data_IF_359722616049
#
_entry.id   IF_359722616049
#
_cell.length_a   1.000
_cell.length_b   1.000
_cell.length_c   1.000
_cell.angle_alpha   90.00
_cell.angle_beta   90.00
_cell.angle_gamma   90.00
#
_symmetry.space_group_name_H-M   'P 1'
#
loop_
_entity.id
_entity.type
_entity.pdbx_description
1 polymer ?
#
# COMPACT_ATOMS: atom_id res chain seq x y z
N UNK A 1 -10.32 -6.32 28.87
CA UNK A 1 -11.41 -4.94 28.41
C UNK A 1 -11.75 -4.55 27.16
N UNK A 2 -13.03 -5.46 27.14
CA UNK A 2 -13.79 -5.08 25.25
C UNK A 2 -13.69 -3.95 25.14
N UNK A 3 -12.94 -3.10 25.04
CA UNK A 3 -13.38 -1.76 24.85
C UNK A 3 -13.50 -1.13 23.50
N UNK A 4 -14.79 -1.63 22.96
CA UNK A 4 -15.07 -1.24 21.39
C UNK A 4 -16.64 -1.57 21.36
N UNK A 5 -17.59 -1.05 20.17
CA UNK A 5 -18.67 -2.03 19.82
C UNK A 5 -18.33 -1.86 18.53
N UNK A 6 -18.40 -3.37 18.54
CA UNK A 6 -18.10 -3.58 16.67
C UNK A 6 -19.43 -3.34 15.99
N UNK A 7 -19.36 -2.91 14.63
CA UNK A 7 -20.48 -2.61 13.36
C UNK A 7 -20.23 -3.78 12.28
N UNK A 8 -20.63 -5.13 12.99
CA UNK A 8 -20.47 -6.13 12.43
C UNK A 8 -21.44 -6.27 10.57
N UNK A 9 -22.59 -5.06 10.47
CA UNK A 9 -22.99 -5.04 9.55
C UNK A 9 -22.02 -4.39 8.75
N UNK A 10 -21.28 -3.08 8.95
CA UNK A 10 -20.19 -2.30 8.36
C UNK A 10 -19.65 -3.50 7.18
N UNK A 11 -19.29 -4.38 8.21
CA UNK A 11 -17.77 -5.11 7.52
C UNK A 11 -18.74 -6.16 6.27
N UNK A 12 -19.34 -7.33 7.20
CA UNK A 12 -19.99 -7.51 6.38
C UNK A 12 -20.96 -7.47 5.19
N UNK A 13 -21.68 -6.28 5.31
CA UNK A 13 -22.72 -6.09 4.69
C UNK A 13 -23.77 -6.66 5.20
N UNK A 14 -25.29 -6.01 4.25
CA UNK A 14 -26.39 -6.83 5.07
C UNK A 14 -27.32 -6.80 3.98
N UNK A 15 -28.47 -7.43 3.82
CA UNK A 15 -29.46 -7.59 2.60
C UNK A 15 -29.98 -5.82 2.96
N UNK A 16 -30.58 -5.36 1.60
CA UNK A 16 -30.61 -5.54 -0.35
C UNK A 16 -28.96 -5.85 -0.76
N UNK A 17 -27.70 -4.97 -0.06
CA UNK A 17 -27.13 -5.21 -1.29
C UNK A 17 -25.90 -6.08 -0.73
N UNK A 18 -25.59 -6.31 0.01
CA UNK A 18 -24.83 -7.58 0.74
C UNK A 18 -23.47 -7.30 0.06
N UNK A 19 -22.99 -6.20 0.55
CA UNK A 19 -21.62 -5.87 -0.02
C UNK A 19 -21.03 -4.87 1.27
N UNK A 20 -19.94 -4.78 1.40
CA UNK A 20 -18.97 -4.50 2.30
C UNK A 20 -19.35 -2.96 2.30
N UNK A 21 -19.12 -1.86 3.08
CA UNK A 21 -19.35 -0.68 3.30
C UNK A 21 -20.69 0.23 2.68
N UNK A 22 -21.47 -1.01 2.69
CA UNK A 22 -23.03 -0.86 1.56
C UNK A 22 -24.42 -1.32 2.54
N UNK A 23 -24.55 -0.27 3.39
CA UNK A 23 -25.84 -1.03 4.36
C UNK A 23 -27.23 -0.01 4.36
N UNK A 24 -27.84 -0.55 4.64
CA UNK A 24 -29.51 0.76 4.75
C UNK A 24 -28.92 1.05 6.30
N UNK A 25 -28.99 2.30 6.39
CA UNK A 25 -28.60 2.96 7.64
C UNK A 25 -30.20 2.88 8.75
N UNK A 26 -31.32 2.32 8.20
CA UNK A 26 -32.13 1.38 9.19
C UNK A 26 -31.61 0.41 9.76
N UNK A 27 -30.88 -0.60 8.79
CA UNK A 27 -30.34 -2.22 9.05
C UNK A 27 -29.07 -2.03 10.07
N UNK A 28 -28.46 -0.99 9.17
CA UNK A 28 -27.22 -0.75 10.43
C UNK A 28 -27.80 -0.93 11.89
N UNK A 29 -29.26 0.53 11.91
CA UNK A 29 -29.40 0.84 13.73
C UNK A 29 -29.91 -0.22 13.94
N UNK A 30 -30.85 -1.32 13.22
CA UNK A 30 -31.92 -2.57 13.76
C UNK A 30 -30.36 -3.37 14.13
N UNK A 31 -29.67 -4.04 13.44
CA UNK A 31 -28.36 -4.87 14.07
C UNK A 31 -27.33 -4.29 14.43
N UNK A 32 -26.75 -3.25 14.56
CA UNK A 32 -25.10 -2.73 15.52
C UNK A 32 -25.70 -1.63 16.56
N UNK A 33 -26.51 -0.79 16.49
CA UNK A 33 -26.87 0.43 17.20
C UNK A 33 -28.05 -0.15 18.09
N UNK A 34 -29.23 -0.53 17.80
CA UNK A 34 -30.25 -0.90 19.06
C UNK A 34 -29.72 -1.98 19.83
N UNK A 35 -28.76 -3.16 20.05
CA UNK A 35 -28.23 -4.38 20.67
C UNK A 35 -27.47 -3.47 22.02
N UNK A 36 -26.79 -2.52 21.36
CA UNK A 36 -25.86 -2.06 22.10
C UNK A 36 -26.56 -0.99 23.22
N UNK A 37 -27.78 0.18 22.85
CA UNK A 37 -28.20 0.50 23.17
C UNK A 37 -29.29 -0.42 24.60
N UNK A 38 -29.84 -0.99 24.19
CA UNK A 38 -30.74 -1.92 25.10
C UNK A 38 -29.84 -3.14 25.93
N UNK A 39 -28.77 -3.02 25.86
CA UNK A 39 -27.57 -4.15 26.43
C UNK A 39 -26.76 -3.22 27.39
N UNK A 40 -26.78 -2.62 26.93
CA UNK A 40 -26.01 -1.62 27.37
C UNK A 40 -26.26 -0.08 28.21
N UNK A 41 -26.08 0.94 27.02
CA UNK A 41 -26.21 2.05 27.37
C UNK A 41 -28.25 2.39 28.69
N UNK A 42 -28.84 2.14 28.08
CA UNK A 42 -30.25 1.66 29.55
C UNK A 42 -30.14 0.56 29.74
N UNK A 43 -29.28 -0.22 30.84
CA UNK A 43 -29.13 -0.09 31.56
C UNK A 43 -29.19 0.03 33.05
N UNK A 44 -28.93 -0.18 34.52
CA UNK A 44 -28.90 0.93 35.28
C UNK A 44 -27.84 0.89 36.02
N UNK A 45 -26.60 0.11 35.02
CA UNK A 45 -25.80 0.11 35.64
C UNK A 45 -24.38 0.16 34.49
N UNK A 46 -25.39 0.50 33.76
CA UNK A 46 -24.48 0.76 31.91
C UNK A 46 -23.22 -0.37 31.46
N UNK A 47 -22.33 0.06 31.15
CA UNK A 47 -21.24 -0.32 31.15
C UNK A 47 -21.21 -1.69 31.94
N UNK A 48 -21.29 -1.92 33.01
CA UNK A 48 -21.08 -2.93 34.53
C UNK A 48 -22.43 -3.94 34.54
N UNK A 49 -22.86 -3.61 33.56
CA UNK A 49 -24.60 -4.54 33.52
C UNK A 49 -23.99 -5.63 32.93
N UNK A 50 -24.60 -6.81 33.75
CA UNK A 50 -24.39 -8.28 33.25
C UNK A 50 -24.88 -8.37 31.70
N UNK A 51 -26.35 -7.48 31.21
CA UNK A 51 -26.57 -7.91 30.16
C UNK A 51 -25.72 -7.50 28.80
N UNK A 52 -24.72 -6.01 29.60
CA UNK A 52 -23.51 -5.51 28.61
C UNK A 52 -22.24 -6.57 28.52
N UNK A 53 -21.89 -7.36 29.73
CA UNK A 53 -21.05 -8.50 29.77
C UNK A 53 -21.08 -9.70 28.61
N UNK A 54 -22.59 -9.54 28.79
CA UNK A 54 -23.00 -10.64 27.78
C UNK A 54 -22.84 -10.11 26.51
N UNK A 55 -23.31 -9.09 25.86
CA UNK A 55 -23.40 -8.47 24.42
C UNK A 55 -21.88 -8.48 24.23
N UNK A 56 -20.66 -7.85 24.70
CA UNK A 56 -19.41 -7.84 24.62
C UNK A 56 -18.85 -9.55 24.51
N UNK A 57 -19.46 -10.41 25.09
CA UNK A 57 -18.98 -11.89 24.83
C UNK A 57 -19.56 -12.10 23.25
N UNK A 58 -20.80 -12.23 23.57
CA UNK A 58 -21.13 -12.37 21.89
C UNK A 58 -21.01 -12.04 20.63
N UNK A 59 -20.59 -10.55 21.40
CA UNK A 59 -20.24 -9.28 20.20
C UNK A 59 -18.77 -8.82 20.55
N UNK A 60 -17.75 -9.87 20.44
CA UNK A 60 -16.40 -9.43 21.30
C UNK A 60 -16.19 -8.51 19.59
N UNK A 61 -15.09 -7.71 20.36
CA UNK A 61 -14.83 -6.70 19.16
C UNK A 61 -13.40 -7.23 19.25
N UNK A 62 -12.72 -6.85 17.59
CA UNK A 62 -11.51 -7.57 17.35
C UNK A 62 -10.75 -6.80 18.40
N UNK A 63 -9.70 -7.75 19.08
CA UNK A 63 -8.88 -7.09 20.18
C UNK A 63 -7.57 -7.53 19.39
N UNK A 64 -7.19 -7.20 18.08
CA UNK A 64 -5.84 -7.23 17.64
C UNK A 64 -4.42 -8.33 17.63
N UNK A 65 -5.39 -9.50 18.68
CA UNK A 65 -4.35 -10.44 19.14
C UNK A 65 -3.96 -11.32 17.66
N UNK A 66 -4.90 -11.66 16.81
CA UNK A 66 -4.52 -12.43 15.49
C UNK A 66 -4.28 -11.09 14.39
N UNK A 67 -3.46 -10.13 14.39
CA UNK A 67 -3.62 -8.88 13.73
C UNK A 67 -1.43 -9.71 13.27
N UNK A 68 -1.39 -10.04 11.83
CA UNK A 68 -0.09 -10.34 11.30
C UNK A 68 0.28 -9.01 10.58
N UNK A 69 1.23 -7.81 10.80
CA UNK A 69 1.63 -7.30 10.68
C UNK A 69 2.35 -7.18 9.21
N UNK A 70 2.01 -7.00 8.18
CA UNK A 70 2.82 -6.64 6.76
C UNK A 70 4.48 -6.46 6.55
N UNK A 71 4.57 -7.04 5.77
CA UNK A 71 5.95 -6.54 6.06
C UNK A 71 6.32 -4.98 5.19
N UNK A 72 7.00 -4.83 5.07
CA UNK A 72 7.33 -3.36 4.56
C UNK A 72 8.49 -2.66 3.39
N UNK A 73 8.05 -3.17 2.34
CA UNK A 73 9.38 -2.66 1.46
C UNK A 73 9.53 -1.57 0.71
N UNK A 74 10.81 -0.28 0.92
CA UNK A 74 10.59 0.64 1.02
C UNK A 74 11.69 0.92 -0.52
N UNK A 75 11.30 2.11 -1.32
CA UNK A 75 11.91 3.13 -1.63
C UNK A 75 12.21 4.37 -2.00
N UNK A 76 13.33 5.58 -1.91
CA UNK A 76 13.46 6.36 -1.19
C UNK A 76 14.53 7.53 -1.07
N UNK A 77 14.94 8.68 -1.27
CA UNK A 77 15.74 9.48 -1.78
C UNK A 77 16.19 9.52 -3.44
N UNK A 78 17.93 9.14 -3.07
CA UNK A 78 18.60 9.03 -4.34
C UNK A 78 19.19 7.73 -4.27
N UNK A 79 18.51 6.80 -5.68
CA UNK A 79 17.50 5.67 -4.76
C UNK A 79 17.78 5.22 -3.72
N UNK A 80 17.60 5.30 -2.54
CA UNK A 80 18.03 3.97 -1.36
C UNK A 80 16.64 3.39 -1.44
N UNK A 81 17.18 1.74 -1.02
CA UNK A 81 16.28 0.38 -1.15
C UNK A 81 16.07 -0.06 0.34
N UNK A 82 15.06 -0.78 0.70
CA UNK A 82 14.70 -1.25 2.05
C UNK A 82 14.01 -2.56 1.93
N UNK A 83 15.05 -3.99 1.65
CA UNK A 83 13.90 -5.10 1.25
C UNK A 83 12.81 -5.36 1.88
N UNK A 84 12.01 -6.41 2.25
CA UNK A 84 11.08 -7.12 3.12
C UNK A 84 11.55 -7.37 4.07
N UNK A 85 12.79 -7.61 4.02
CA UNK A 85 14.13 -8.46 5.25
C UNK A 85 14.61 -7.12 5.92
N UNK A 86 14.35 -5.94 5.42
CA UNK A 86 15.20 -4.84 6.31
C UNK A 86 16.51 -4.73 5.93
N UNK A 87 16.66 -5.42 4.67
CA UNK A 87 18.16 -5.27 4.18
C UNK A 87 18.35 -3.57 3.16
N UNK A 88 19.25 -2.81 3.81
CA UNK A 88 19.08 -1.73 3.06
C UNK A 88 20.78 -1.48 1.87
N UNK A 89 20.40 -0.95 1.10
CA UNK A 89 21.35 -0.85 -0.45
C UNK A 89 20.65 0.73 -0.70
N UNK A 90 21.60 0.99 -1.72
CA UNK A 90 21.89 1.70 -2.60
C UNK A 90 22.15 1.63 -4.01
N UNK A 91 21.62 1.80 -4.80
CA UNK A 91 21.74 2.07 -6.34
C UNK A 91 21.55 2.90 -7.33
N UNK A 92 22.25 3.41 -7.90
CA UNK A 92 22.26 4.69 -9.08
C UNK A 92 20.99 4.09 -10.22
N UNK A 93 19.88 3.88 -10.45
CA UNK A 93 19.02 3.25 -10.92
C UNK A 93 18.65 4.21 -11.81
N UNK A 94 18.87 4.06 -13.34
CA UNK A 94 18.08 4.92 -14.43
C UNK A 94 17.37 4.05 -15.42
N UNK A 95 16.32 4.05 -15.88
CA UNK A 95 15.04 2.99 -16.21
C UNK A 95 14.06 2.82 -15.52
N UNK A 96 13.60 1.65 -15.83
CA UNK A 96 12.29 1.01 -15.72
C UNK A 96 12.63 -0.02 -14.32
N UNK A 97 12.50 -0.71 -13.55
CA UNK A 97 12.38 -1.96 -13.00
C UNK A 97 11.58 -2.28 -11.89
N UNK A 98 11.99 -3.76 -11.79
CA UNK A 98 11.04 -4.24 -11.41
C UNK A 98 11.34 -4.05 -9.76
N UNK A 99 10.03 -4.00 -8.87
CA UNK A 99 10.39 -3.67 -7.05
C UNK A 99 9.68 -5.24 -7.08
N UNK A 100 8.49 -5.47 -7.24
CA UNK A 100 8.19 -7.12 -6.73
C UNK A 100 7.85 -7.36 -8.07
N UNK A 101 7.92 -8.80 -7.98
CA UNK A 101 7.49 -9.75 -9.29
C UNK A 101 6.93 -10.91 -8.11
N UNK A 102 5.67 -11.62 -8.41
CA UNK A 102 4.78 -12.69 -7.44
C UNK A 102 4.07 -13.37 -8.83
N UNK A 103 4.73 -14.78 -9.29
CA UNK A 103 4.13 -15.09 -9.94
C UNK A 103 3.69 -16.39 -9.90
N UNK A 104 2.87 -16.75 -8.74
CA UNK A 104 2.51 -18.28 -8.32
C UNK A 104 1.15 -18.31 -8.31
N UNK A 105 0.05 -19.48 -8.56
CA UNK A 105 -1.05 -19.69 -8.45
C UNK A 105 -1.97 -19.48 -8.18
N UNK A 106 -1.91 -18.67 -6.66
CA UNK A 106 -2.70 -17.89 -5.57
C UNK A 106 -2.33 -16.81 -5.72
N UNK A 107 -1.35 -16.27 -5.87
CA UNK A 107 -0.80 -14.54 -6.12
C UNK A 107 -0.59 -14.64 -7.28
N UNK A 108 -0.48 -13.43 -8.15
CA UNK A 108 0.35 -12.38 -8.80
C UNK A 108 0.21 -11.25 -8.73
N UNK A 109 1.38 -10.47 -8.94
CA UNK A 109 1.58 -9.02 -8.74
C UNK A 109 2.99 -8.49 -8.91
N UNK A 110 2.56 -7.32 -9.92
CA UNK A 110 3.46 -6.91 -10.60
C UNK A 110 3.84 -5.29 -9.89
N UNK A 111 4.68 -4.85 -9.72
CA UNK A 111 4.79 -3.49 -9.39
C UNK A 111 6.19 -2.84 -9.88
N UNK A 112 6.27 -1.93 -10.29
CA UNK A 112 7.21 -1.34 -11.73
C UNK A 112 7.33 -0.35 -10.67
N UNK A 113 9.03 0.27 -11.16
CA UNK A 113 9.05 1.86 -10.86
C UNK A 113 10.43 2.02 -11.90
N UNK A 114 9.77 3.54 -12.51
CA UNK A 114 10.89 4.23 -12.99
C UNK A 114 11.42 5.35 -12.55
N UNK A 115 12.85 5.13 -12.38
CA UNK A 115 13.66 5.96 -11.74
C UNK A 115 14.47 7.12 -13.32
N UNK A 116 14.35 7.86 -13.21
CA UNK A 116 15.17 9.35 -14.11
C UNK A 116 15.91 9.65 -13.42
N UNK A 117 16.52 10.57 -14.40
CA UNK A 117 17.91 11.41 -13.41
C UNK A 117 17.13 12.74 -13.41
N UNK A 118 17.69 13.10 -12.11
CA UNK A 118 17.19 14.30 -11.92
C UNK A 118 17.38 15.79 -12.71
N UNK A 119 16.05 16.59 -12.64
CA UNK A 119 16.18 17.20 -13.80
C UNK A 119 17.51 18.96 -13.10
N UNK A 120 17.95 19.24 -13.78
CA UNK A 120 18.84 20.25 -13.87
C UNK A 120 17.70 22.08 -13.39
N UNK A 121 18.31 22.69 -12.20
CA UNK A 121 17.99 23.88 -11.82
C UNK A 121 17.91 24.84 -12.67
N UNK A 122 19.04 25.08 -13.31
CA UNK A 122 18.92 25.56 -14.64
C UNK A 122 19.21 25.41 -16.03
N UNK A 123 19.78 25.88 -17.10
CA UNK A 123 19.87 25.05 -18.36
C UNK A 123 21.50 24.99 -18.70
N UNK A 124 22.17 26.16 -17.97
CA UNK A 124 23.02 26.12 -17.77
C UNK A 124 24.36 25.43 -16.71
N UNK A 125 23.71 25.02 -16.02
CA UNK A 125 24.02 24.13 -14.84
C UNK A 125 24.37 22.36 -15.59
N UNK A 126 25.93 22.12 -15.12
CA UNK A 126 26.09 20.57 -15.32
C UNK A 126 25.05 19.59 -14.71
N UNK A 127 24.80 18.68 -15.27
CA UNK A 127 24.10 17.60 -15.47
C UNK A 127 24.67 16.46 -13.68
N UNK A 128 23.53 16.78 -13.41
CA UNK A 128 23.33 15.89 -11.61
C UNK A 128 23.40 14.63 -12.20
N UNK A 129 24.19 13.82 -11.56
CA UNK A 129 24.35 12.16 -11.96
C UNK A 129 24.04 11.93 -10.27
N UNK A 130 22.57 11.92 -10.00
CA UNK A 130 21.86 11.91 -9.63
C UNK A 130 20.49 11.48 -10.41
N UNK A 131 19.33 9.97 -9.17
CA UNK A 131 18.24 9.57 -10.10
C UNK A 131 17.51 9.66 -8.94
N UNK A 132 15.98 9.87 -9.29
CA UNK A 132 14.62 9.78 -8.24
C UNK A 132 14.00 8.93 -9.06
N UNK A 133 12.82 8.62 -8.28
CA UNK A 133 11.54 7.73 -8.41
C UNK A 133 10.46 9.01 -8.53
N UNK A 134 10.27 8.70 -10.32
CA UNK A 134 9.41 9.23 -10.85
C UNK A 134 8.01 8.93 -11.44
N UNK A 135 7.96 7.45 -11.24
CA UNK A 135 6.53 6.82 -11.47
C UNK A 135 6.69 5.51 -11.40
N UNK A 136 5.63 4.77 -10.54
CA UNK A 136 5.53 3.35 -10.11
C UNK A 136 3.88 2.89 -10.86
N UNK A 137 3.99 2.18 -11.54
CA UNK A 137 3.17 0.93 -11.71
C UNK A 137 2.10 -0.29 -11.00
N UNK A 138 1.38 -0.39 -10.64
CA UNK A 138 1.40 -1.59 -10.21
C UNK A 138 -0.26 -2.46 -10.67
N UNK A 139 0.27 -3.84 -10.58
CA UNK A 139 -1.03 -4.48 -11.19
C UNK A 139 -1.32 -5.91 -10.19
N UNK A 140 -2.11 -6.14 -9.75
CA UNK A 140 -2.67 -7.66 -9.36
C UNK A 140 -3.51 -8.15 -9.75
N UNK A 141 -2.81 -9.52 -10.91
CA UNK A 141 -3.76 -10.83 -11.44
C UNK A 141 -4.69 -10.09 -12.69
N UNK A 142 -5.69 -10.01 -12.57
CA UNK A 142 -6.54 -9.51 -13.57
C UNK A 142 -7.49 -7.92 -12.85
N UNK A 143 -6.55 -7.31 -12.26
CA UNK A 143 -6.95 -5.84 -11.43
C UNK A 143 -6.97 -5.32 -12.16
N UNK A 144 -7.69 -3.42 -12.11
CA UNK A 144 -7.10 -2.20 -13.07
C UNK A 144 -5.74 -2.47 -12.61
N UNK A 145 -4.83 -1.50 -13.66
CA UNK A 145 -3.83 -1.08 -13.78
C UNK A 145 -3.72 0.12 -12.97
N UNK A 146 -2.93 -0.03 -12.00
CA UNK A 146 -2.65 1.78 -11.23
C UNK A 146 -1.49 2.10 -11.55
N UNK A 147 -0.97 3.59 -12.12
CA UNK A 147 -0.15 4.24 -11.99
C UNK A 147 -0.18 5.44 -11.16
N UNK A 148 0.76 5.77 -10.83
CA UNK A 148 1.37 7.00 -9.97
C UNK A 148 2.43 7.59 -10.86
N UNK A 149 2.58 8.80 -10.77
CA UNK A 149 3.44 9.56 -11.74
C UNK A 149 3.42 10.88 -11.32
N UNK A 150 4.83 11.12 -10.70
CA UNK A 150 5.36 12.68 -10.58
C UNK A 150 4.69 13.71 -11.66
N UNK A 151 4.03 15.17 -11.35
CA UNK A 151 3.74 16.07 -11.97
C UNK A 151 4.88 17.02 -12.56
N UNK A 152 5.27 17.25 -13.36
CA UNK A 152 5.81 18.64 -13.57
C UNK A 152 6.09 19.90 -12.80
N UNK A 153 6.88 20.05 -12.48
CA UNK A 153 7.26 21.38 -11.61
C UNK A 153 5.86 22.38 -12.25
N UNK A 154 5.92 22.51 -13.28
CA UNK A 154 4.45 23.91 -13.88
C UNK A 154 3.29 23.25 -13.57
N UNK A 155 3.19 22.01 -13.33
CA UNK A 155 1.88 21.67 -13.20
C UNK A 155 1.29 21.05 -11.83
N UNK A 156 2.52 21.23 -10.51
CA UNK A 156 2.29 21.03 -9.12
C UNK A 156 1.68 21.93 -8.18
N UNK A 157 0.43 23.37 -8.80
CA UNK A 157 0.45 24.26 -8.18
C UNK A 157 -0.66 23.86 -7.44
N UNK A 158 -1.35 22.42 -7.24
CA UNK A 158 -2.58 21.68 -6.61
C UNK A 158 -2.32 20.91 -6.44
N UNK A 159 -1.89 19.45 -7.27
CA UNK A 159 -2.13 18.15 -7.37
C UNK A 159 -0.53 18.12 -7.28
N UNK A 160 0.13 17.28 -6.76
CA UNK A 160 1.70 16.86 -6.66
C UNK A 160 2.17 15.45 -7.64
N UNK A 161 0.95 14.51 -7.52
CA UNK A 161 1.16 13.64 -8.65
C UNK A 161 -0.02 13.15 -9.02
N UNK A 162 0.11 12.63 -10.85
CA UNK A 162 -0.87 12.19 -11.23
C UNK A 162 -1.24 10.35 -10.85
N UNK A 163 -2.69 10.15 -11.12
CA UNK A 163 -2.90 9.18 -10.55
C UNK A 163 -3.59 8.26 -11.94
N UNK A 164 -3.02 7.50 -12.44
CA UNK A 164 -4.09 6.46 -13.43
C UNK A 164 -4.80 5.55 -13.21
N UNK A 165 -6.08 5.30 -13.57
CA UNK A 165 -6.08 3.89 -13.26
C UNK A 165 -6.76 3.21 -14.97
N UNK A 166 -5.84 2.50 -15.12
CA UNK A 166 -6.29 1.88 -16.86
C UNK A 166 -6.14 2.64 -17.98
N UNK A 167 -5.07 3.65 -17.69
CA UNK A 167 -5.01 4.93 -18.24
C UNK A 167 -6.19 5.96 -18.60
N UNK A 168 -7.06 6.12 -17.56
CA UNK A 168 -7.56 7.23 -17.29
C UNK A 168 -7.05 7.91 -15.96
N UNK A 169 -7.26 9.26 -16.11
CA UNK A 169 -7.09 10.05 -14.79
C UNK A 169 -7.87 10.23 -13.78
N UNK A 170 -7.48 9.59 -12.34
CA UNK A 170 -8.23 10.00 -11.36
C UNK A 170 -8.27 11.00 -10.51
N UNK A 171 -9.28 11.76 -10.00
CA UNK A 171 -8.84 12.64 -8.45
C UNK A 171 -9.49 13.04 -7.99
N UNK A 172 -9.24 13.31 -6.64
CA UNK A 172 -10.36 13.08 -5.37
C UNK A 172 -10.71 14.91 -5.19
N UNK A 173 -11.64 15.51 -5.69
CA UNK A 173 -12.28 16.59 -5.80
C UNK A 173 -12.87 16.49 -4.36
N UNK A 174 -13.30 15.83 -3.73
CA UNK A 174 -14.15 16.01 -2.21
C UNK A 174 -13.61 14.93 -1.00
N UNK A 175 -13.89 15.30 0.01
CA UNK A 175 -13.39 14.21 1.25
C UNK A 175 -14.45 13.20 1.24
N UNK A 176 -15.80 13.32 0.75
CA UNK A 176 -16.69 12.41 0.61
C UNK A 176 -16.11 11.18 -0.59
N UNK A 177 -14.51 11.19 -1.59
CA UNK A 177 -14.14 10.76 -2.33
C UNK A 177 -12.97 10.24 -1.73
N UNK A 178 -12.91 9.95 -0.60
CA UNK A 178 -11.46 9.71 -0.03
C UNK A 178 -11.26 8.24 -0.28
N UNK A 179 -12.26 7.30 -0.81
CA UNK A 179 -12.07 6.46 -1.14
C UNK A 179 -12.69 5.96 -2.21
N UNK A 180 -11.77 5.44 -3.27
CA UNK A 180 -12.53 5.19 -4.63
C UNK A 180 -12.08 3.53 -5.16
N UNK A 181 -13.11 2.99 -5.26
CA UNK A 181 -13.01 1.29 -5.67
C UNK A 181 -13.09 1.16 -7.40
N UNK A 182 -11.82 0.36 -7.55
CA UNK A 182 -11.71 -0.12 -8.62
C UNK A 182 -11.50 -1.60 -9.08
N UNK A 183 -11.83 -1.93 -10.29
CA UNK A 183 -11.73 -3.67 -10.38
C UNK A 183 -10.12 -3.88 -9.75
N UNK A 184 -10.38 -4.81 -8.60
CA UNK A 184 -9.15 -5.61 -7.73
C UNK A 184 -8.52 -4.98 -7.01
N UNK A 185 -8.62 -3.39 -6.96
CA UNK A 185 -8.00 -2.26 -5.90
C UNK A 185 -8.87 -1.23 -5.57
N UNK A 186 -8.49 -0.86 -4.56
CA UNK A 186 -8.95 0.74 -4.01
C UNK A 186 -8.20 1.53 -3.76
N UNK A 187 -8.17 2.89 -4.06
CA UNK A 187 -7.63 3.60 -4.03
C UNK A 187 -7.98 4.51 -2.57
N UNK A 188 -7.16 4.98 -1.76
CA UNK A 188 -7.48 5.66 -0.85
C UNK A 188 -6.42 6.94 -0.67
N UNK A 189 -6.91 8.14 -0.26
CA UNK A 189 -6.34 9.46 -0.10
C UNK A 189 -6.37 9.37 1.22
N UNK A 190 -5.43 9.60 2.20
CA UNK A 190 -5.43 9.94 3.53
C UNK A 190 -6.39 11.36 4.29
N UNK A 191 -6.89 11.32 5.29
CA UNK A 191 -7.65 12.44 5.98
C UNK A 191 -6.64 13.61 5.86
N UNK A 192 -6.77 15.16 6.00
CA UNK A 192 -5.94 16.19 5.91
C UNK A 192 -5.44 16.23 4.38
N UNK A 193 -5.62 15.34 3.18
CA UNK A 193 -4.54 15.98 2.59
C UNK A 193 -5.47 15.95 1.24
N UNK A 194 -5.36 17.35 0.54
CA UNK A 194 -6.26 17.73 -0.61
C UNK A 194 -5.56 17.69 -1.99
N UNK A 195 -4.15 17.64 -1.59
CA UNK A 195 -3.14 18.28 -3.02
C UNK A 195 -2.49 16.96 -3.61
N UNK A 196 -3.34 15.89 -3.17
CA UNK A 196 -2.71 14.17 -4.13
C UNK A 196 -1.13 14.04 -3.34
N UNK A 197 -0.52 14.37 -2.72
CA UNK A 197 0.70 14.09 -2.31
C UNK A 197 1.03 12.78 -1.63
N UNK A 198 -0.24 11.90 -1.19
CA UNK A 198 -0.11 11.14 -0.72
C UNK A 198 -1.57 10.29 -0.88
N UNK A 199 -0.84 8.70 -1.29
CA UNK A 199 -1.90 7.69 -2.23
C UNK A 199 -1.82 6.54 -1.61
N UNK A 200 -2.68 5.63 -1.37
CA UNK A 200 -2.88 4.45 -1.29
C UNK A 200 -3.32 3.43 -2.25
N UNK A 201 -3.05 2.29 -2.68
CA UNK A 201 -3.49 1.59 -3.35
C UNK A 201 -3.68 -0.12 -2.96
N UNK A 202 -4.41 -0.58 -2.42
CA UNK A 202 -4.85 -1.55 -2.04
C UNK A 202 -5.42 -2.68 -2.85
N UNK A 203 -4.42 -4.12 -3.10
CA UNK A 203 -5.35 -5.01 -3.95
C UNK A 203 -5.95 -5.86 -3.04
N UNK A 204 -7.45 -6.56 -3.57
CA UNK A 204 -7.75 -7.78 -3.15
C UNK A 204 -6.79 -8.34 -2.83
N UNK A 205 -5.53 -8.76 -3.25
CA UNK A 205 -4.53 -10.22 -2.68
C UNK A 205 -4.43 -9.69 -1.15
N UNK A 206 -4.68 -8.54 -0.59
CA UNK A 206 -4.12 -7.88 0.85
C UNK A 206 -3.06 -6.73 0.48
N UNK A 207 -2.25 -7.04 -0.68
CA UNK A 207 -1.27 -6.25 -0.86
C UNK A 207 -1.27 -4.63 -1.02
N UNK A 208 -0.81 -3.99 -0.71
CA UNK A 208 -0.44 -2.57 -0.59
C UNK A 208 0.29 -1.84 -1.03
N UNK A 209 0.28 -0.50 -2.13
CA UNK A 209 1.44 0.31 -2.59
C UNK A 209 1.05 1.76 -2.01
N UNK A 210 1.73 2.19 -1.20
CA UNK A 210 1.45 3.44 -0.85
C UNK A 210 2.58 4.36 -1.57
N UNK A 211 2.07 5.37 -2.03
CA UNK A 211 2.87 6.47 -3.19
C UNK A 211 2.84 7.89 -2.13
N UNK A 212 3.78 8.23 -1.81
CA UNK A 212 4.27 9.94 -1.36
C UNK A 212 5.33 10.99 -2.08
N UNK A 213 4.73 12.10 -2.73
CA UNK A 213 5.70 12.76 -3.02
C UNK A 213 6.46 13.78 -1.71
N UNK A 214 7.43 13.48 -1.79
CA UNK A 214 8.74 14.98 -1.21
C UNK A 214 9.81 15.48 -1.93
N UNK A 215 9.97 16.55 -2.13
CA UNK A 215 10.70 17.06 -2.41
C UNK A 215 11.40 17.47 -4.06
N UNK A 216 10.18 17.23 -4.80
CA UNK A 216 9.90 16.61 -6.02
C UNK A 216 10.45 15.26 -6.61
N UNK A 217 10.78 14.13 -5.58
CA UNK A 217 10.84 12.93 -5.75
C UNK A 217 9.63 12.07 -5.75
N UNK A 218 9.47 11.05 -6.25
CA UNK A 218 8.19 10.00 -4.96
C UNK A 218 9.29 8.93 -4.55
N UNK A 219 8.16 8.93 -3.26
CA UNK A 219 8.62 7.41 -1.82
C UNK A 219 8.19 6.59 -2.33
N UNK A 220 8.00 5.46 -2.29
CA UNK A 220 6.73 4.00 -2.22
C UNK A 220 7.55 3.04 -1.25
N UNK A 221 6.00 2.83 -0.73
CA UNK A 221 5.98 1.36 0.34
C UNK A 221 5.33 0.87 0.03
N UNK A 222 5.87 -0.31 -0.48
CA UNK A 222 5.19 -1.78 -0.95
C UNK A 222 5.05 -2.39 0.70
N UNK A 223 3.70 -2.98 1.17
CA UNK A 223 2.93 -3.79 1.87
C UNK A 223 2.67 -4.75 1.69
N UNK A 224 3.33 -6.44 1.92
CA UNK A 224 2.92 -7.63 1.75
C UNK A 224 2.38 -8.41 3.05
N UNK A 225 0.82 -9.14 2.81
CA UNK A 225 0.87 -9.70 4.16
C UNK A 225 1.28 -11.16 4.06
N UNK A 226 1.49 -11.65 5.06
CA UNK A 226 2.21 -12.73 5.08
C UNK A 226 1.64 -14.15 4.27
N UNK A 227 0.66 -14.01 3.48
CA UNK A 227 0.80 -15.24 2.33
C UNK A 227 1.33 -14.99 0.96
N UNK A 228 2.21 -14.12 1.00
CA UNK A 228 3.06 -13.91 0.14
C UNK A 228 5.16 -14.34 0.46
N UNK A 229 4.99 -14.55 1.70
CA UNK A 229 5.93 -15.17 2.17
C UNK A 229 6.34 -16.07 0.97
N UNK A 230 7.73 -16.18 1.01
CA UNK A 230 9.04 -16.70 0.11
C UNK A 230 8.11 -16.96 -1.47
N UNK A 231 7.39 -16.19 -1.68
CA UNK A 231 7.05 -16.08 -3.17
C UNK A 231 7.41 -14.61 -3.84
N UNK A 232 7.79 -13.55 -3.20
CA UNK A 232 8.52 -12.15 -3.76
C UNK A 232 9.55 -12.82 -4.35
N UNK A 233 9.71 -11.54 -5.43
CA UNK A 233 11.43 -11.51 -6.18
C UNK A 233 11.22 -9.79 -7.08
N UNK A 234 12.60 -9.14 -7.19
CA UNK A 234 12.46 -8.15 -7.81
C UNK A 234 13.37 -7.03 -6.76
N UNK A 235 13.62 -6.01 -6.85
CA UNK A 235 14.35 -5.24 -5.92
C UNK A 235 13.99 -4.72 -4.81
N UNK A 236 12.99 -5.50 -4.24
CA UNK A 236 12.61 -5.55 -2.37
C UNK A 236 12.81 -6.71 -2.01
N UNK A 237 13.36 -7.40 -2.53
CA UNK A 237 13.97 -9.06 -2.12
C UNK A 237 12.98 -9.98 -2.18
N UNK A 238 13.35 -11.31 -1.75
CA UNK A 238 12.43 -11.77 -1.29
C UNK A 238 12.35 -12.10 -0.30
N UNK A 239 11.04 -12.20 0.24
CA UNK A 239 10.14 -12.09 1.41
C UNK A 239 10.38 -13.54 2.01
N UNK A 240 11.48 -14.13 2.40
CA UNK A 240 11.40 -14.87 3.95
C UNK A 240 11.84 -14.87 4.92
N UNK A 241 12.08 -13.57 5.49
CA UNK A 241 12.66 -13.25 6.75
C UNK A 241 14.32 -13.64 6.99
N UNK A 242 14.79 -13.62 5.73
CA UNK A 242 16.44 -13.31 5.71
C UNK A 242 16.78 -12.57 4.54
N UNK A 243 17.40 -11.66 6.00
CA UNK A 243 18.23 -10.58 4.70
C UNK A 243 19.35 -10.91 3.78
N UNK A 244 19.67 -12.01 3.55
CA UNK A 244 21.09 -13.04 3.41
C UNK A 244 20.28 -13.50 1.79
N UNK A 245 19.22 -13.48 1.54
CA UNK A 245 18.63 -14.03 -0.08
C UNK A 245 18.03 -13.10 -0.60
N UNK A 246 18.00 -11.52 -0.18
CA UNK A 246 17.61 -10.74 -0.99
C UNK A 246 17.85 -10.24 -2.22
N UNK A 247 19.23 -10.85 -2.25
CA UNK A 247 19.79 -10.21 -3.74
C UNK A 247 19.80 -11.67 -4.41
N UNK A 248 18.34 -12.33 -5.11
CA UNK A 248 18.13 -13.60 -5.61
C UNK A 248 17.47 -13.04 -6.63
N UNK A 249 18.76 -13.67 -7.91
CA UNK A 249 18.36 -13.51 -9.36
C UNK A 249 16.89 -13.80 -10.20
N UNK A 250 16.16 -13.57 -11.06
CA UNK A 250 15.16 -14.03 -11.42
C UNK A 250 15.36 -15.88 -11.76
N UNK A 251 16.71 -15.81 -12.35
CA UNK A 251 17.39 -17.72 -12.39
C UNK A 251 17.50 -18.41 -11.28
N UNK A 252 16.86 -17.49 -9.86
CA UNK A 252 17.50 -17.92 -8.43
C UNK A 252 18.96 -18.35 -8.18
N UNK A 253 19.76 -17.73 -8.63
CA UNK A 253 21.19 -17.45 -8.54
C UNK A 253 21.00 -16.31 -7.14
N UNK A 254 22.31 -16.41 -5.89
CA UNK A 254 22.09 -15.49 -5.48
C UNK A 254 23.22 -14.97 -5.26
N UNK A 255 23.41 -13.30 -5.81
CA UNK A 255 25.09 -12.36 -5.23
C UNK A 255 25.19 -12.25 -4.10
N UNK A 256 26.58 -12.13 -3.82
CA UNK A 256 27.24 -11.82 -2.50
C UNK A 256 26.84 -10.40 -1.29
N UNK A 257 25.84 -10.12 -0.38
CA UNK A 257 25.43 -9.31 0.28
C UNK A 257 26.98 -7.89 0.11
N UNK A 258 28.08 -8.27 -0.36
CA UNK A 258 29.58 -7.31 0.12
C UNK A 258 29.85 -6.78 -1.12
N UNK A 259 28.31 -6.68 -2.29
CA UNK A 259 28.73 -5.82 -3.58
C UNK A 259 29.27 -5.27 -3.25
N UNK A 260 29.98 -4.45 -4.34
CA UNK A 260 29.72 -2.82 -4.65
C UNK A 260 28.70 -2.48 -5.32
N UNK A 261 28.47 -0.81 -4.95
CA UNK A 261 27.23 -0.72 -6.07
C UNK A 261 26.92 -0.83 -6.93
N UNK A 262 28.26 -0.56 -7.83
CA UNK A 262 28.18 -1.15 -9.21
C UNK A 262 27.80 -2.12 -9.17
N UNK A 263 28.46 -3.59 -8.92
CA UNK A 263 28.15 -4.97 -8.63
C UNK A 263 26.68 -4.77 -8.58
N UNK A 264 26.49 -4.38 -7.55
CA UNK A 264 24.95 -4.51 -7.16
C UNK A 264 24.00 -3.99 -8.82
N UNK A 265 24.00 -2.70 -8.83
CA UNK A 265 23.47 -2.34 -10.36
C UNK A 265 23.86 -3.09 -11.50
N UNK A 266 24.99 -3.21 -11.48
CA UNK A 266 25.17 -4.24 -12.94
C UNK A 266 24.66 -5.94 -13.00
N UNK A 267 24.61 -6.87 -11.41
CA UNK A 267 24.35 -7.79 -11.78
C UNK A 267 23.11 -8.13 -11.36
N UNK A 268 22.59 -7.39 -10.09
CA UNK A 268 21.27 -7.61 -9.48
C UNK A 268 20.18 -6.54 -10.44
N UNK A 269 20.58 -5.33 -10.44
CA UNK A 269 19.76 -4.11 -10.63
C UNK A 269 19.16 -4.49 -12.03
N UNK A 270 20.50 -4.96 -13.15
CA UNK A 270 19.95 -5.11 -14.60
C UNK A 270 19.30 -6.53 -14.91
N UNK A 271 19.25 -6.91 -13.88
CA UNK A 271 18.43 -8.70 -13.89
C UNK A 271 17.11 -8.06 -13.69
N UNK A 272 16.15 -7.27 -13.26
CA UNK A 272 14.80 -6.53 -12.70
C UNK A 272 14.68 -5.47 -13.39
#
# INVERSE_FOLDING_TARGET
MYGGRPSRAYIYGKHPFKMRMMIPALSEWLHDTMPFFFCCKWQAKEDNAHTCQMYNYWRTSQDCSSYQAPAIGSVYGDPHFVTFDRYNYTMNAKGEYTLVHVDNAIHKLDVQARFEQVPRNRRTDPPLNATALMAVAARDNISSIVEFRLRPVAARWRYQMYVIVDKEYVFWWDESMRLQNFKGVTLYQPAGIQNMSHVIAMFDSGAGVEVMTDGGHLTVHVYMPYTFLNGTGGLLGLYSRDFRDDFTLPNGQQISLQSTQEDIHMRFGKAW
#
